data_IF_077521693811
#
_entry.id   IF_077521693811
#
_cell.length_a   1.000
_cell.length_b   1.000
_cell.length_c   1.000
_cell.angle_alpha   90.00
_cell.angle_beta   90.00
_cell.angle_gamma   90.00
#
_symmetry.space_group_name_H-M   'P 1'
#
loop_
_entity.id
_entity.type
_entity.pdbx_description
1 polymer ?
#
# COMPACT_ATOMS: atom_id res chain seq x y z
N UNK A 1 41.39 37.58 -13.93
CA UNK A 1 41.10 36.19 -14.01
C UNK A 1 41.38 35.50 -12.64
N UNK A 2 40.22 34.67 -12.52
CA UNK A 2 40.22 33.89 -11.28
C UNK A 2 38.83 33.01 -11.14
N UNK A 3 38.78 32.06 -9.70
CA UNK A 3 38.04 31.45 -9.48
C UNK A 3 36.69 32.33 -9.57
N UNK A 4 35.04 32.00 -9.06
CA UNK A 4 34.11 32.53 -9.16
C UNK A 4 33.64 33.19 -10.22
N UNK A 5 33.09 34.46 -10.39
CA UNK A 5 32.19 34.83 -11.40
C UNK A 5 32.13 34.64 -12.77
N UNK A 6 33.81 34.95 -12.95
CA UNK A 6 33.95 34.65 -14.52
C UNK A 6 34.00 33.24 -14.61
N UNK A 7 33.82 32.15 -13.78
CA UNK A 7 34.08 30.67 -14.64
C UNK A 7 32.58 30.47 -14.46
N UNK A 8 31.40 30.58 -13.56
CA UNK A 8 30.42 30.81 -13.58
C UNK A 8 29.39 30.80 -15.53
N UNK A 9 29.79 31.61 -15.97
CA UNK A 9 29.76 31.92 -17.17
C UNK A 9 29.80 30.99 -18.12
N UNK A 10 30.74 30.55 -17.96
CA UNK A 10 31.26 29.14 -18.95
C UNK A 10 30.71 28.00 -18.87
N UNK A 11 29.75 27.90 -17.75
CA UNK A 11 29.47 26.55 -17.54
C UNK A 11 27.58 26.09 -18.32
N UNK A 12 28.15 26.07 -19.18
CA UNK A 12 27.15 25.86 -20.80
C UNK A 12 27.19 23.95 -20.82
N UNK A 13 28.40 23.22 -20.62
CA UNK A 13 28.31 22.06 -20.40
C UNK A 13 27.58 21.05 -19.86
N UNK A 14 26.56 20.22 -19.91
CA UNK A 14 25.96 19.62 -18.94
C UNK A 14 26.77 18.17 -18.46
N UNK A 15 27.15 18.05 -17.43
CA UNK A 15 27.58 16.56 -16.73
C UNK A 15 26.39 15.67 -16.85
N UNK A 16 25.42 16.07 -15.83
CA UNK A 16 24.00 15.20 -15.12
C UNK A 16 23.14 15.71 -15.97
N UNK A 17 22.06 14.35 -16.24
CA UNK A 17 21.25 14.62 -16.94
C UNK A 17 19.90 13.84 -16.43
N UNK A 18 18.47 13.20 -16.44
CA UNK A 18 17.99 12.77 -16.00
C UNK A 18 18.02 11.08 -16.09
N UNK A 19 18.02 10.55 -15.03
CA UNK A 19 17.98 8.85 -15.20
C UNK A 19 16.58 8.61 -15.00
N UNK A 20 16.49 7.73 -15.97
CA UNK A 20 15.32 6.69 -16.67
C UNK A 20 14.75 5.79 -15.27
N UNK A 21 16.06 5.77 -14.23
CA UNK A 21 15.15 4.19 -13.53
C UNK A 21 14.71 5.67 -12.27
N UNK A 22 15.75 6.25 -11.91
CA UNK A 22 15.03 6.84 -10.28
C UNK A 22 14.54 8.68 -10.50
N UNK A 23 14.18 8.77 -12.14
CA UNK A 23 13.85 10.51 -12.74
C UNK A 23 14.82 11.64 -11.53
N UNK A 24 15.76 11.40 -11.39
CA UNK A 24 16.69 12.26 -10.59
C UNK A 24 18.13 12.77 -11.51
N UNK A 25 18.12 14.00 -12.25
CA UNK A 25 19.41 14.84 -12.62
C UNK A 25 20.85 14.11 -12.14
N UNK A 26 21.10 12.95 -11.90
CA UNK A 26 22.15 12.34 -11.39
C UNK A 26 22.51 11.21 -12.57
N UNK A 27 22.25 11.47 -13.92
CA UNK A 27 22.91 10.69 -14.89
C UNK A 27 24.34 10.82 -15.36
N UNK A 28 25.50 10.66 -14.96
CA UNK A 28 26.40 11.39 -16.14
C UNK A 28 26.53 10.91 -17.48
N UNK A 29 26.74 11.95 -18.15
CA UNK A 29 27.01 11.62 -19.71
C UNK A 29 28.10 10.78 -19.84
N UNK A 30 29.36 11.15 -19.58
CA UNK A 30 30.81 10.70 -20.39
C UNK A 30 30.71 9.27 -19.63
N UNK A 31 30.45 9.56 -18.45
CA UNK A 31 30.65 7.90 -17.66
C UNK A 31 29.43 6.95 -17.72
N UNK A 32 28.52 7.34 -18.36
CA UNK A 32 27.40 6.30 -18.49
C UNK A 32 26.71 5.54 -17.27
N UNK A 33 27.00 6.63 -16.06
CA UNK A 33 26.51 6.30 -14.97
C UNK A 33 25.88 7.22 -13.91
N UNK A 34 24.92 6.57 -13.27
CA UNK A 34 24.10 7.00 -12.33
C UNK A 34 24.74 7.27 -10.72
N UNK A 35 24.71 8.41 -10.43
CA UNK A 35 25.42 8.61 -9.44
C UNK A 35 24.04 8.72 -8.30
N UNK A 36 23.26 8.70 -8.48
CA UNK A 36 22.03 8.27 -7.36
C UNK A 36 21.74 7.19 -7.32
N UNK A 37 20.97 6.28 -8.31
CA UNK A 37 20.90 4.72 -8.23
C UNK A 37 21.81 3.63 -8.39
N UNK A 38 22.98 4.10 -9.37
CA UNK A 38 24.03 3.47 -10.01
C UNK A 38 23.47 2.72 -11.39
N UNK A 39 22.34 3.19 -11.97
CA UNK A 39 22.20 2.79 -13.31
C UNK A 39 23.67 2.98 -14.32
N UNK A 40 23.61 1.86 -14.99
CA UNK A 40 22.97 1.26 -15.94
C UNK A 40 22.99 -0.75 -14.51
N UNK A 41 23.91 -0.93 -13.43
CA UNK A 41 23.88 -1.37 -12.70
C UNK A 41 22.31 -2.31 -12.25
N UNK A 42 22.64 -3.87 -12.71
CA UNK A 42 21.42 -3.92 -11.68
C UNK A 42 20.66 -4.28 -10.33
N UNK A 43 21.89 -3.93 -8.97
CA UNK A 43 21.58 -3.50 -7.98
C UNK A 43 21.28 -2.32 -8.01
N UNK A 44 20.72 -1.42 -6.90
CA UNK A 44 19.82 -0.11 -6.49
C UNK A 44 21.19 0.36 -5.59
N UNK A 45 21.98 1.05 -6.27
CA UNK A 45 22.73 1.79 -5.32
C UNK A 45 22.53 2.28 -4.24
N UNK A 46 22.76 1.24 -2.86
CA UNK A 46 22.69 2.48 -0.95
C UNK A 46 23.85 2.10 -0.50
N UNK A 47 24.20 3.08 0.42
CA UNK A 47 25.31 3.07 1.47
C UNK A 47 24.90 3.03 2.49
N UNK A 48 25.52 2.28 3.57
CA UNK A 48 25.00 2.07 4.93
C UNK A 48 25.34 3.28 5.71
N UNK A 49 26.50 3.94 5.56
CA UNK A 49 26.93 5.38 6.07
C UNK A 49 25.56 6.02 5.74
N UNK A 50 25.01 6.09 4.43
CA UNK A 50 23.99 7.08 4.18
C UNK A 50 22.48 6.92 4.19
N UNK A 51 22.42 6.96 5.53
CA UNK A 51 20.62 6.67 6.15
C UNK A 51 19.62 7.40 5.63
N UNK A 52 19.94 8.93 5.53
CA UNK A 52 18.79 9.72 5.19
C UNK A 52 18.71 9.64 3.54
N UNK A 53 19.61 9.30 2.46
CA UNK A 53 19.60 8.86 1.23
C UNK A 53 18.27 7.37 0.95
N UNK A 54 19.11 6.36 2.56
CA UNK A 54 18.20 5.29 2.36
C UNK A 54 16.83 5.46 1.99
N UNK A 55 16.28 6.12 3.52
CA UNK A 55 14.77 6.81 3.63
C UNK A 55 14.47 7.17 2.70
N UNK A 56 14.60 7.96 2.16
CA UNK A 56 14.22 8.51 1.06
C UNK A 56 14.12 7.52 -0.24
N UNK A 57 14.36 6.69 -0.61
CA UNK A 57 14.45 5.61 -1.61
C UNK A 57 13.46 4.33 -1.03
N UNK A 58 13.36 4.14 0.24
CA UNK A 58 13.50 2.62 1.16
C UNK A 58 11.39 2.23 0.36
N UNK A 59 11.11 1.25 0.31
CA UNK A 59 9.93 0.53 -0.05
C UNK A 59 8.88 1.17 1.25
N UNK A 60 8.01 2.19 0.58
CA UNK A 60 7.07 2.69 1.12
C UNK A 60 6.96 4.30 0.53
N UNK A 61 7.44 5.07 -0.03
CA UNK A 61 7.22 6.43 -0.30
C UNK A 61 7.06 6.27 -1.58
N UNK A 62 6.36 5.30 -2.31
CA UNK A 62 5.95 5.56 -3.65
C UNK A 62 4.68 4.87 -3.95
N UNK A 63 4.28 4.74 -4.62
CA UNK A 63 2.68 4.27 -5.10
C UNK A 63 2.33 2.83 -4.90
N UNK A 64 3.26 1.93 -4.57
CA UNK A 64 3.13 0.89 -3.71
C UNK A 64 2.02 0.01 -4.25
N UNK A 65 1.77 -0.23 -5.60
CA UNK A 65 0.72 -0.35 -6.34
C UNK A 65 0.04 -2.00 -5.89
N UNK A 66 1.29 -2.83 -5.82
CA UNK A 66 0.65 -4.12 -5.38
C UNK A 66 0.96 -4.54 -3.90
N UNK A 67 2.07 -4.06 -3.44
CA UNK A 67 1.78 -3.62 -1.50
C UNK A 67 1.27 -3.50 -0.65
N UNK A 68 0.30 -2.49 -1.41
CA UNK A 68 -0.63 -1.67 -0.75
C UNK A 68 -2.21 -2.60 -0.52
N UNK A 69 -2.14 -3.47 -1.58
CA UNK A 69 -4.04 -4.52 -1.21
C UNK A 69 -2.84 -5.78 -0.66
N UNK A 70 -1.54 -6.22 -0.63
CA UNK A 70 -1.18 -7.31 -0.12
C UNK A 70 -1.83 -7.37 1.40
N UNK A 71 -1.72 -6.40 2.27
CA UNK A 71 -2.13 -6.81 3.46
C UNK A 71 -3.23 -7.01 3.56
N UNK A 72 -4.33 -6.08 3.01
CA UNK A 72 -5.90 -6.22 2.88
C UNK A 72 -6.52 -7.96 2.65
N UNK A 73 -5.83 -8.18 1.25
CA UNK A 73 -5.47 -9.66 1.07
C UNK A 73 -5.48 -10.41 2.18
N UNK A 74 -3.94 -10.20 2.71
CA UNK A 74 -3.77 -11.06 3.61
C UNK A 74 -4.58 -11.40 4.97
N UNK A 75 -5.52 -10.34 5.27
CA UNK A 75 -6.74 -10.12 6.65
C UNK A 75 -7.13 -11.05 5.76
N UNK A 76 -7.96 -11.25 4.56
CA UNK A 76 -8.88 -12.05 4.53
C UNK A 76 -8.37 -13.52 3.47
N UNK A 77 -6.82 -14.34 4.19
CA UNK A 77 -6.64 -15.13 3.93
C UNK A 77 -6.50 -15.47 2.14
N UNK A 78 -6.04 -14.05 1.55
CA UNK A 78 -6.09 -14.61 0.33
C UNK A 78 -7.03 -14.91 -0.62
N UNK A 79 -8.40 -15.16 -0.16
CA UNK A 79 -9.58 -15.47 -0.94
C UNK A 79 -9.92 -14.92 -2.25
N UNK A 80 -10.52 -15.86 -2.86
CA UNK A 80 -10.26 -15.36 -4.25
C UNK A 80 -11.86 -15.96 -4.86
N UNK A 81 -12.62 -15.48 -5.58
CA UNK A 81 -13.57 -15.95 -6.16
C UNK A 81 -14.38 -16.52 -5.29
N UNK A 82 -14.99 -15.61 -4.46
CA UNK A 82 -16.68 -15.67 -3.52
C UNK A 82 -17.22 -14.76 -4.54
N UNK A 83 -18.34 -15.03 -5.62
CA UNK A 83 -19.16 -14.35 -5.95
C UNK A 83 -20.43 -13.63 -4.40
N UNK A 84 -19.96 -12.61 -4.72
CA UNK A 84 -21.23 -12.11 -3.37
C UNK A 84 -22.52 -12.41 -4.12
N UNK A 85 -22.82 -12.90 -4.01
CA UNK A 85 -24.34 -14.05 -4.39
C UNK A 85 -25.35 -13.03 -4.14
N UNK A 86 -25.96 -11.65 -4.78
CA UNK A 86 -27.28 -11.17 -4.44
C UNK A 86 -28.39 -12.01 -3.86
N UNK A 87 -28.45 -12.21 -2.82
CA UNK A 87 -29.60 -12.88 -2.04
C UNK A 87 -31.07 -12.65 -2.63
N UNK A 88 -31.31 -12.37 -4.04
CA UNK A 88 -32.37 -12.16 -4.81
C UNK A 88 -32.87 -13.37 -6.11
N UNK A 89 -31.30 -14.23 -6.21
CA UNK A 89 -31.13 -14.88 -7.42
C UNK A 89 -31.32 -16.81 -7.29
N UNK A 90 -31.05 -17.15 -5.97
CA UNK A 90 -31.20 -18.62 -5.31
C UNK A 90 -32.52 -18.98 -5.18
N UNK A 91 -33.11 -18.28 -5.29
CA UNK A 91 -34.91 -18.88 -5.08
C UNK A 91 -35.43 -19.36 -6.17
N UNK A 92 -34.62 -19.69 -7.44
CA UNK A 92 -35.41 -20.24 -8.98
C UNK A 92 -34.94 -21.43 -9.28
N UNK A 93 -33.57 -22.02 -8.94
CA UNK A 93 -33.07 -23.31 -8.87
C UNK A 93 -33.29 -24.59 -8.35
N UNK A 94 -34.15 -24.02 -7.15
CA UNK A 94 -34.20 -25.50 -6.24
C UNK A 94 -35.46 -26.31 -6.41
N UNK A 95 -36.16 -26.14 -7.64
CA UNK A 95 -37.41 -26.74 -7.82
C UNK A 95 -37.63 -27.80 -8.64
N UNK A 96 -36.72 -28.45 -9.17
CA UNK A 96 -36.62 -29.37 -10.35
C UNK A 96 -35.35 -30.31 -10.89
N UNK A 97 -34.68 -31.00 -9.82
CA UNK A 97 -33.33 -32.18 -10.12
C UNK A 97 -33.57 -32.91 -8.60
N UNK A 98 -34.46 -33.39 -8.61
CA UNK A 98 -34.34 -34.96 -8.29
C UNK A 98 -33.07 -35.48 -8.16
N UNK A 99 -32.29 -35.52 -7.26
CA UNK A 99 -31.06 -36.15 -6.87
C UNK A 99 -30.80 -36.64 -5.35
N UNK A 100 -30.66 -37.92 -5.74
CA UNK A 100 -30.35 -38.90 -4.54
C UNK A 100 -29.34 -38.40 -3.30
N UNK A 101 -29.63 -38.37 -2.01
CA UNK A 101 -29.07 -39.50 -0.75
C UNK A 101 -27.34 -40.01 -1.09
N UNK A 102 -26.69 -39.77 -0.07
CA UNK A 102 -26.75 -40.42 0.90
C UNK A 102 -25.50 -40.28 2.73
N UNK A 103 -25.93 -40.25 3.80
CA UNK A 103 -24.84 -40.51 4.56
C UNK A 103 -24.13 -39.71 5.60
N UNK A 104 -24.74 -39.71 6.63
CA UNK A 104 -24.43 -39.09 8.13
C UNK A 104 -24.49 -37.65 8.80
N UNK A 105 -24.92 -37.62 9.49
CA UNK A 105 -25.17 -38.25 10.74
C UNK A 105 -25.21 -37.14 12.14
N UNK A 106 -26.26 -36.48 12.46
CA UNK A 106 -26.48 -35.84 13.86
C UNK A 106 -25.48 -35.60 14.74
N UNK A 107 -25.46 -34.70 15.48
CA UNK A 107 -25.92 -34.25 16.37
C UNK A 107 -26.58 -32.44 17.27
N UNK A 108 -27.51 -32.14 16.76
CA UNK A 108 -28.53 -31.88 17.92
C UNK A 108 -28.89 -30.53 18.26
N UNK A 109 -29.51 -29.42 18.20
CA UNK A 109 -30.29 -28.83 19.00
C UNK A 109 -30.00 -28.17 19.94
N UNK A 110 -29.90 -26.15 19.90
CA UNK A 110 -31.10 -26.01 20.38
C UNK A 110 -31.66 -24.52 19.72
N UNK A 111 -32.42 -24.27 19.29
CA UNK A 111 -33.19 -23.18 19.07
C UNK A 111 -34.25 -22.37 20.62
N UNK A 112 -34.01 -21.53 20.76
CA UNK A 112 -34.81 -20.14 20.48
C UNK A 112 -34.28 -18.91 21.14
N UNK A 113 -35.10 -17.95 21.17
CA UNK A 113 -33.99 -16.42 20.85
C UNK A 113 -34.45 -15.31 22.02
N UNK A 114 -33.81 -14.61 22.23
CA UNK A 114 -34.33 -13.22 22.78
C UNK A 114 -33.40 -11.65 22.36
N UNK A 115 -34.30 -11.08 21.84
CA UNK A 115 -34.16 -9.33 21.63
C UNK A 115 -33.67 -9.14 22.78
N UNK A 116 -32.50 -7.96 22.63
CA UNK A 116 -32.38 -6.71 23.26
C UNK A 116 -31.52 -5.76 22.24
N UNK A 117 -32.13 -5.09 21.26
CA UNK A 117 -31.82 -3.96 20.63
C UNK A 117 -31.30 -2.46 22.08
N UNK A 118 -30.80 -1.93 21.52
CA UNK A 118 -30.35 -0.75 22.46
C UNK A 118 -29.53 0.57 21.09
N UNK A 119 -30.39 1.03 20.65
CA UNK A 119 -30.28 2.09 19.87
C UNK A 119 -30.22 3.26 20.60
N UNK A 120 -29.27 4.52 20.89
CA UNK A 120 -29.56 5.56 21.47
C UNK A 120 -28.42 5.95 22.83
N UNK A 121 -28.24 7.30 22.65
CA UNK A 121 -27.78 7.97 24.34
C UNK A 121 -25.91 8.61 24.04
N UNK A 122 -25.91 9.14 23.32
CA UNK A 122 -24.85 10.41 23.88
C UNK A 122 -24.63 10.79 25.37
N UNK A 123 -23.60 10.76 26.31
CA UNK A 123 -23.99 11.42 27.15
C UNK A 123 -22.26 12.28 27.54
N UNK A 124 -22.92 13.36 27.40
CA UNK A 124 -22.25 15.01 27.44
C UNK A 124 -21.68 14.92 28.91
N UNK A 125 -20.30 14.40 29.08
CA UNK A 125 -19.68 15.39 30.36
C UNK A 125 -18.70 16.22 30.00
N UNK A 126 -19.48 18.03 29.80
CA UNK A 126 -18.82 18.66 30.34
C UNK A 126 -18.46 18.53 31.85
N UNK A 127 -16.98 19.49 31.80
CA UNK A 127 -16.56 19.95 32.81
C UNK A 127 -14.52 19.85 32.77
N UNK A 128 -14.11 19.95 32.66
CA UNK A 128 -13.89 21.65 32.66
C UNK A 128 -11.68 21.91 32.51
N UNK A 129 -12.07 22.85 31.65
CA UNK A 129 -9.89 23.69 32.30
C UNK A 129 -9.01 22.73 32.09
N UNK A 130 -7.87 22.46 30.88
CA UNK A 130 -7.05 23.47 30.86
C UNK A 130 -6.23 23.23 29.71
N UNK A 131 -6.10 24.17 29.40
CA UNK A 131 -4.73 24.71 28.03
C UNK A 131 -3.55 24.23 28.83
N UNK A 132 -2.80 24.07 27.56
CA UNK A 132 -1.21 24.19 27.10
C UNK A 132 -1.03 23.48 26.42
N UNK A 133 -0.51 24.37 25.16
CA UNK A 133 0.21 24.09 24.25
C UNK A 133 1.92 24.15 24.64
N UNK A 134 2.54 23.33 24.15
CA UNK A 134 3.97 23.32 24.01
C UNK A 134 4.63 22.73 22.49
#
# INVERSE_FOLDING_TARGET
MGKGTGSFGKRRNKTHTLCVRCGRRSFHLQKSRCGSCGYPAARIRKYNWSVKAIRRKTTGTGRMRYLRHVPRRFKNNFREGLILEPLHVLALKDASDGDICINGGVTDKVYLPGNVGCAGGGIKHRNQAMFCCH
#
